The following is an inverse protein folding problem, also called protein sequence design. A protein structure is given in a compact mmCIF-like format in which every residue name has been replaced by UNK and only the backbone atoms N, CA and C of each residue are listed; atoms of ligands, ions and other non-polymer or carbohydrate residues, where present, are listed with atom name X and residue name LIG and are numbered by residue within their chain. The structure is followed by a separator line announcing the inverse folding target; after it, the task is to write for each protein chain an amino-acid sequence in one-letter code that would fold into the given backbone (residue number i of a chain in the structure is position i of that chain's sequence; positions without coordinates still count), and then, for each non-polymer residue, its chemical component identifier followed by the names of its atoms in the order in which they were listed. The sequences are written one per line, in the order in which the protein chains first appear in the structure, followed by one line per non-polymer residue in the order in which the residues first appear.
data_IF_420517141241
#
_entry.id   IF_420517141241
#
_cell.length_a   1.000
_cell.length_b   1.000
_cell.length_c   1.000
_cell.angle_alpha   90.00
_cell.angle_beta   90.00
_cell.angle_gamma   90.00
#
_symmetry.space_group_name_H-M   'P 1'
#
loop_
_entity.id
_entity.type
_entity.pdbx_description
1 polymer ?
#
# COMPACT_ATOMS: atom_id res chain seq x y z
N UNK A 1 3.38 -9.16 17.90
CA UNK A 1 4.17 -9.47 16.36
C UNK A 1 4.29 -7.41 16.16
N UNK A 2 5.13 -7.65 15.40
CA UNK A 2 5.35 -6.08 14.89
C UNK A 2 4.53 -5.83 13.97
N UNK A 3 3.76 -4.35 14.17
CA UNK A 3 2.59 -3.51 13.19
C UNK A 3 2.87 -1.75 13.62
N UNK A 4 1.81 -1.80 12.49
CA UNK A 4 2.44 -0.54 11.52
C UNK A 4 1.00 -0.25 11.28
N UNK A 5 0.55 1.28 12.17
CA UNK A 5 -0.95 2.13 11.64
C UNK A 5 -0.42 3.29 10.80
N UNK A 6 -0.87 3.64 9.24
CA UNK A 6 -0.30 4.51 8.81
C UNK A 6 -1.72 5.54 8.31
N UNK A 7 -1.52 6.80 8.55
CA UNK A 7 -2.71 7.50 8.08
C UNK A 7 -2.25 8.52 6.95
N UNK A 8 -3.20 9.02 6.09
CA UNK A 8 -2.99 9.16 5.05
C UNK A 8 -4.17 10.90 4.85
N UNK A 9 -3.28 11.60 4.41
CA UNK A 9 -4.62 13.22 3.92
C UNK A 9 -5.07 13.41 3.18
N UNK A 10 -5.38 12.21 2.19
CA UNK A 10 -6.97 11.68 1.94
C UNK A 10 -7.24 9.99 1.86
N UNK A 11 -7.88 9.60 1.22
CA UNK A 11 -8.37 8.40 0.55
C UNK A 11 -7.82 7.40 0.03
N UNK A 12 -7.29 6.20 1.08
CA UNK A 12 -6.02 5.73 0.65
C UNK A 12 -7.00 4.25 0.11
N UNK A 13 -6.34 3.34 -0.87
CA UNK A 13 -6.71 2.39 -1.18
C UNK A 13 -5.24 0.96 -1.29
N UNK A 14 -4.98 0.58 -0.59
CA UNK A 14 -4.00 -0.86 -0.69
C UNK A 14 -4.49 -1.44 -1.61
N UNK A 15 -5.60 -2.30 -2.01
CA UNK A 15 -5.94 -3.34 -3.32
C UNK A 15 -5.54 -2.69 -4.08
N UNK A 16 -5.69 -1.00 -4.64
CA UNK A 16 -5.35 -0.69 -5.90
C UNK A 16 -4.28 -0.37 -6.13
N UNK A 17 -3.63 0.00 -4.65
CA UNK A 17 -1.74 0.92 -5.01
C UNK A 17 -1.15 -0.23 -5.19
N UNK A 18 -1.51 -1.93 -4.60
CA UNK A 18 -0.77 -2.63 -4.63
C UNK A 18 -0.95 -3.90 -5.78
N UNK A 19 -2.51 -3.53 -6.06
CA UNK A 19 -2.93 -4.67 -7.73
C UNK A 19 -1.26 -4.22 -8.78
N UNK A 20 -0.72 -3.53 -8.88
CA UNK A 20 -0.01 -3.74 -10.27
C UNK A 20 1.56 -3.99 -9.73
N UNK A 21 1.16 -4.66 -8.68
CA UNK A 21 2.50 -5.53 -8.07
C UNK A 21 2.40 -6.90 -7.97
N UNK A 22 0.92 -7.36 -8.10
CA UNK A 22 0.86 -8.49 -8.25
C UNK A 22 1.24 -9.35 -9.51
N UNK A 23 1.74 -10.49 -9.88
CA UNK A 23 2.17 -11.53 -10.46
C UNK A 23 1.06 -12.61 -11.15
N UNK A 24 -0.11 -12.15 -11.69
CA UNK A 24 -1.15 -13.02 -12.19
C UNK A 24 -1.87 -13.05 -10.72
N UNK A 25 -3.22 -13.88 -10.85
CA UNK A 25 -4.45 -14.38 -10.18
C UNK A 25 -3.98 -15.32 -9.47
N UNK A 26 -2.95 -16.21 -10.03
CA UNK A 26 -2.30 -17.42 -8.92
C UNK A 26 -1.31 -17.00 -8.13
N UNK A 27 -1.25 -15.72 -7.69
CA UNK A 27 0.34 -15.21 -7.35
C UNK A 27 0.65 -15.80 -5.99
N UNK A 28 1.11 -16.62 -5.20
CA UNK A 28 1.67 -17.17 -3.97
C UNK A 28 2.09 -15.93 -2.97
N UNK A 29 2.34 -15.07 -3.41
CA UNK A 29 3.18 -13.96 -2.88
C UNK A 29 2.28 -12.88 -2.54
N UNK A 30 1.09 -12.75 -3.41
CA UNK A 30 0.39 -11.81 -3.33
C UNK A 30 -1.43 -12.61 -3.43
N UNK A 31 -1.77 -12.24 -1.87
CA UNK A 31 -3.22 -12.98 -1.76
C UNK A 31 -4.20 -11.65 -1.21
N UNK A 32 -5.12 -11.47 -2.20
CA UNK A 32 -6.53 -10.68 -1.50
C UNK A 32 -7.60 -11.78 -0.88
N UNK A 33 -7.78 -11.60 0.82
CA UNK A 33 -8.88 -12.16 1.34
C UNK A 33 -9.75 -11.17 1.28
N UNK A 34 -10.86 -10.85 0.91
CA UNK A 34 -11.70 -9.95 1.14
C UNK A 34 -11.69 -8.03 0.91
N UNK A 35 -11.37 -7.45 1.42
CA UNK A 35 -10.59 -6.40 1.36
C UNK A 35 -8.86 -6.42 1.78
N UNK A 36 -8.20 -7.56 2.41
CA UNK A 36 -7.11 -7.80 3.00
C UNK A 36 -6.50 -8.07 2.07
N UNK A 37 -5.07 -7.39 1.71
CA UNK A 37 -3.89 -7.98 0.82
C UNK A 37 -3.13 -8.80 2.01
N UNK A 38 -2.79 -9.50 1.73
CA UNK A 38 -1.96 -10.72 2.33
C UNK A 38 -0.64 -10.35 1.25
N UNK A 39 0.92 -10.39 1.58
CA UNK A 39 1.63 -10.32 0.78
C UNK A 39 2.76 -10.87 1.51
N UNK A 40 3.65 -11.49 0.80
CA UNK A 40 4.86 -12.09 0.83
C UNK A 40 6.20 -11.37 0.84
N UNK A 41 7.08 -10.95 0.82
CA UNK A 41 8.58 -10.37 0.46
C UNK A 41 9.76 -11.09 1.34
N UNK A 42 11.08 -11.09 0.22
CA UNK A 42 12.28 -11.24 0.71
C UNK A 42 12.99 -10.06 0.99
N UNK A 43 12.80 -9.31 1.92
CA UNK A 43 13.75 -8.35 2.54
C UNK A 43 15.16 -9.14 2.92
N UNK A 44 16.24 -7.52 2.98
CA UNK A 44 17.52 -7.93 3.26
C UNK A 44 17.88 -8.97 4.78
N UNK A 45 16.68 -9.03 5.59
CA UNK A 45 16.81 -9.31 6.58
C UNK A 45 16.11 -10.57 7.00
N UNK A 46 15.65 -10.81 6.14
CA UNK A 46 14.82 -11.98 5.73
C UNK A 46 13.70 -12.20 5.54
N UNK A 47 12.90 -12.96 5.21
CA UNK A 47 11.63 -13.09 4.81
C UNK A 47 10.58 -12.40 5.69
N UNK A 48 9.17 -12.38 5.22
CA UNK A 48 8.52 -11.52 5.77
C UNK A 48 6.93 -11.96 4.81
N UNK A 49 6.45 -12.35 5.90
CA UNK A 49 4.63 -12.16 5.16
C UNK A 49 3.72 -10.86 6.26
N UNK A 50 3.31 -10.07 5.84
CA UNK A 50 2.46 -8.95 5.71
C UNK A 50 0.75 -9.10 5.34
N UNK A 51 0.37 -8.88 6.39
CA UNK A 51 -1.38 -8.48 6.21
C UNK A 51 -1.38 -7.12 6.11
N UNK A 52 -1.76 -6.51 5.22
CA UNK A 52 -2.49 -5.11 4.99
C UNK A 52 -4.15 -4.97 5.01
N UNK A 53 -4.31 -4.34 5.56
CA UNK A 53 -5.71 -4.11 6.26
C UNK A 53 -6.22 -2.60 6.17
N UNK A 54 -7.27 -1.91 5.16
CA UNK A 54 -7.55 -0.55 5.57
C UNK A 54 -8.63 -0.71 6.46
N UNK A 55 -8.35 0.29 7.03
CA UNK A 55 -8.98 0.01 8.77
C UNK A 55 -10.15 1.47 8.53
N UNK A 56 -9.93 2.58 7.60
CA UNK A 56 -10.80 3.53 7.34
C UNK A 56 -10.53 4.57 6.31
N UNK A 57 -11.41 5.51 6.06
CA UNK A 57 -11.04 5.68 4.29
C UNK A 57 -9.38 6.17 4.19
N UNK A 58 -9.13 6.79 4.90
CA UNK A 58 -7.61 7.61 4.79
C UNK A 58 -6.38 6.35 6.21
N UNK A 59 -7.04 5.30 6.79
CA UNK A 59 -6.27 4.70 7.56
C UNK A 59 -6.00 3.31 7.15
N UNK A 60 -4.12 2.47 6.95
CA UNK A 60 -4.11 1.03 6.92
C UNK A 60 -2.83 0.61 8.14
N UNK A 61 -3.71 -0.62 8.52
CA UNK A 61 -2.98 -1.05 9.11
C UNK A 61 -2.11 -2.28 8.49
N UNK A 62 -0.88 -2.55 9.17
CA UNK A 62 -0.50 -4.00 8.71
C UNK A 62 0.50 -4.64 9.82
N UNK A 63 0.17 -5.58 9.66
CA UNK A 63 0.80 -6.80 10.63
C UNK A 63 1.77 -7.59 9.96
N UNK A 64 3.01 -7.65 10.40
CA UNK A 64 4.06 -8.11 9.36
C UNK A 64 4.78 -9.18 10.46
N UNK A 65 5.10 -10.81 9.90
CA UNK A 65 6.18 -11.56 10.46
C UNK A 65 7.08 -12.26 9.82
N UNK A 66 8.01 -12.51 10.41
CA UNK A 66 9.56 -13.13 10.18
C UNK A 66 10.49 -12.14 10.21
N UNK A 67 12.19 -12.66 9.54
CA UNK A 67 13.08 -11.82 9.85
C UNK A 67 12.72 -10.31 9.34
N UNK A 68 11.97 -10.74 8.04
CA UNK A 68 11.78 -8.95 7.56
C UNK A 68 10.96 -8.06 8.22
N UNK A 69 10.16 -8.55 9.11
CA UNK A 69 9.20 -7.76 9.44
C UNK A 69 9.09 -6.55 9.61
N UNK A 70 10.68 -5.75 10.72
CA UNK A 70 11.32 -4.58 10.80
C UNK A 70 11.33 -3.63 9.53
N UNK A 71 12.13 -4.53 8.64
CA UNK A 71 12.61 -3.56 7.48
C UNK A 71 11.12 -3.65 6.25
N UNK A 72 10.21 -4.49 6.65
CA UNK A 72 9.09 -4.03 5.81
C UNK A 72 8.80 -3.12 6.56
N UNK A 73 8.12 -2.82 7.77
CA UNK A 73 7.13 -1.57 8.26
C UNK A 73 7.54 -0.25 7.94
N UNK A 74 9.52 -0.59 7.87
CA UNK A 74 9.73 0.87 7.93
C UNK A 74 9.88 1.44 6.52
N UNK A 75 9.60 0.15 5.93
CA UNK A 75 9.40 0.53 4.14
C UNK A 75 8.00 0.79 3.61
N UNK A 76 7.09 0.68 4.68
CA UNK A 76 5.30 0.22 4.33
C UNK A 76 5.00 1.64 3.98
N UNK A 77 5.05 3.04 4.65
CA UNK A 77 4.78 4.23 4.14
C UNK A 77 5.27 4.43 2.74
N UNK A 78 6.48 4.50 2.06
CA UNK A 78 6.63 4.47 0.92
C UNK A 78 6.25 3.54 -0.10
N UNK A 79 5.56 2.29 0.38
CA UNK A 79 5.26 0.98 -0.67
C UNK A 79 3.43 1.11 -0.69
N UNK A 80 3.17 2.01 0.26
CA UNK A 80 1.68 2.63 -0.29
C UNK A 80 1.18 3.69 -0.26
N UNK A 81 2.86 4.58 -0.79
CA UNK A 81 2.66 5.98 -1.40
C UNK A 81 2.36 7.29 -0.59
N UNK A 82 2.44 6.98 0.75
CA UNK A 82 2.37 7.88 1.69
C UNK A 82 3.50 8.87 1.94
N UNK A 83 4.70 8.82 1.25
CA UNK A 83 5.91 9.57 1.03
C UNK A 83 5.81 10.45 -0.30
N UNK A 84 4.76 10.17 -1.13
CA UNK A 84 4.94 10.07 -2.49
C UNK A 84 4.38 12.02 -2.24
N UNK A 85 4.98 12.92 -3.21
CA UNK A 85 4.72 14.19 -3.19
C UNK A 85 3.90 14.62 -4.60
N UNK A 86 3.04 15.21 -4.80
CA UNK A 86 2.12 15.31 -6.00
C UNK A 86 1.95 17.18 -6.02
N UNK A 87 2.82 17.87 -5.19
CA UNK A 87 2.23 19.00 -5.67
C UNK A 87 2.61 19.61 -6.85
N UNK A 88 3.18 19.19 -7.81
CA UNK A 88 4.31 19.67 -9.14
C UNK A 88 3.27 18.69 -10.17
N UNK A 89 1.94 18.02 -9.51
CA UNK A 89 0.95 17.42 -10.65
C UNK A 89 -0.09 18.52 -10.97
N UNK A 90 0.08 18.97 -12.71
CA UNK A 90 -0.84 19.46 -12.83
C UNK A 90 -1.52 19.24 -14.58
N UNK A 91 -2.14 18.20 -14.72
CA UNK A 91 -2.00 17.81 -15.87
C UNK A 91 -3.07 18.60 -16.74
N UNK A 92 -3.21 18.78 -17.78
CA UNK A 92 -3.91 19.63 -18.96
C UNK A 92 -4.91 18.77 -19.53
N UNK A 93 -4.61 17.37 -19.74
CA UNK A 93 -5.45 16.41 -20.52
C UNK A 93 -6.54 16.57 -19.69
N UNK A 94 -7.98 16.64 -20.20
CA UNK A 94 -9.24 16.60 -19.72
C UNK A 94 -9.35 14.44 -18.75
N UNK A 95 -8.65 13.86 -19.24
CA UNK A 95 -9.30 12.61 -18.59
C UNK A 95 -8.18 11.71 -17.80
N UNK A 96 -7.48 12.93 -17.53
CA UNK A 96 -6.50 13.12 -16.27
C UNK A 96 -6.18 13.52 -15.49
N UNK A 97 -7.10 15.19 -15.58
CA UNK A 97 -7.33 16.10 -14.87
C UNK A 97 -8.49 15.78 -13.74
N UNK A 98 -9.74 15.32 -14.41
CA UNK A 98 -11.43 14.80 -13.84
C UNK A 98 -10.95 13.87 -12.80
N UNK A 99 -10.50 12.64 -12.79
CA UNK A 99 -9.99 12.45 -11.31
C UNK A 99 -9.23 12.59 -10.24
N UNK A 100 -8.10 13.54 -10.56
CA UNK A 100 -7.17 14.45 -9.71
C UNK A 100 -8.03 15.20 -8.95
N UNK A 101 -8.93 15.85 -9.39
CA UNK A 101 -10.04 16.74 -8.93
C UNK A 101 -10.60 16.09 -7.54
N UNK A 102 -11.05 14.69 -7.97
CA UNK A 102 -11.76 14.12 -7.05
C UNK A 102 -10.61 13.87 -5.75
N UNK A 103 -9.12 13.70 -6.01
CA UNK A 103 -8.36 12.90 -4.97
C UNK A 103 -7.94 13.59 -4.23
N UNK A 104 -7.81 15.08 -4.61
CA UNK A 104 -7.75 16.31 -3.73
C UNK A 104 -8.58 16.99 -3.03
N UNK A 105 -8.45 16.91 -1.71
CA UNK A 105 -9.62 17.71 -0.92
C UNK A 105 -10.21 19.28 -1.24
#
# INVERSE_FOLDING_TARGET
MPSATLRFDGPVSPGLTLAPLRRGSADPCFQIVGADTWRTSLMRTGPVTAHIAKTAVDTVECEAWGAGAAEFLDGLPALLGLDDDDAGFAPADPTIAAPVACWRP
#
